data_IF_617071029120
#
_entry.id   IF_617071029120
#
_cell.length_a   1.000
_cell.length_b   1.000
_cell.length_c   1.000
_cell.angle_alpha   90.00
_cell.angle_beta   90.00
_cell.angle_gamma   90.00
#
_symmetry.space_group_name_H-M   'P 1'
#
loop_
_entity.id
_entity.type
_entity.pdbx_description
1 polymer ?
#
# COMPACT_ATOMS: atom_id res chain seq x y z
N UNK A 1 26.96 9.66 14.48
CA UNK A 1 25.78 10.93 14.96
C UNK A 1 25.34 11.62 14.08
N UNK A 2 25.76 12.00 12.80
CA UNK A 2 25.35 13.22 12.17
C UNK A 2 24.77 12.32 10.96
N UNK A 3 24.36 11.04 10.79
CA UNK A 3 23.54 10.45 10.15
C UNK A 3 22.10 10.05 10.32
N UNK A 4 21.85 9.62 12.03
CA UNK A 4 20.83 9.12 12.73
C UNK A 4 19.91 10.42 12.62
N UNK A 5 20.08 11.69 12.76
CA UNK A 5 18.94 12.54 12.51
C UNK A 5 18.19 12.73 11.46
N UNK A 6 18.84 12.49 10.27
CA UNK A 6 18.06 12.60 9.07
C UNK A 6 17.02 11.41 9.21
N UNK A 7 17.13 9.83 9.58
CA UNK A 7 16.78 8.77 9.59
C UNK A 7 15.30 9.10 10.41
N UNK A 8 15.31 9.05 11.56
CA UNK A 8 14.52 9.71 12.79
C UNK A 8 13.48 10.81 12.48
N UNK A 9 13.79 12.07 11.92
CA UNK A 9 13.14 12.95 11.33
C UNK A 9 12.13 12.50 9.95
N UNK A 10 12.91 11.92 9.28
CA UNK A 10 11.70 11.72 8.15
C UNK A 10 10.99 10.31 8.37
N UNK A 11 10.70 9.33 9.26
CA UNK A 11 10.18 8.56 9.83
C UNK A 11 9.06 9.48 10.67
N UNK A 12 9.46 10.52 11.39
CA UNK A 12 8.86 11.12 12.48
C UNK A 12 7.48 11.88 11.70
N UNK A 13 8.48 12.84 10.28
CA UNK A 13 7.18 13.55 9.68
C UNK A 13 6.30 12.51 8.54
N UNK A 14 7.01 11.55 8.28
CA UNK A 14 6.17 10.52 7.83
C UNK A 14 4.94 9.93 8.55
N UNK A 15 5.36 9.43 9.85
CA UNK A 15 4.19 8.98 10.34
C UNK A 15 3.18 10.17 10.61
N UNK A 16 3.62 11.06 11.15
CA UNK A 16 3.09 12.00 11.84
C UNK A 16 1.77 13.00 10.55
N UNK A 17 2.39 12.99 9.63
CA UNK A 17 1.29 13.07 8.32
C UNK A 17 0.52 12.23 8.07
N UNK A 18 0.93 10.87 7.97
CA UNK A 18 0.42 9.73 7.92
C UNK A 18 -0.63 8.98 8.99
N UNK A 19 -0.91 10.25 10.24
CA UNK A 19 -1.77 9.71 11.34
C UNK A 19 -2.34 11.11 10.80
N UNK A 20 -2.08 11.59 10.65
CA UNK A 20 -3.21 13.30 10.64
C UNK A 20 -4.02 13.12 8.98
N UNK A 21 -3.63 12.66 8.26
CA UNK A 21 -3.99 12.25 6.85
C UNK A 21 -5.18 11.30 7.58
N UNK A 22 -4.68 10.40 8.08
CA UNK A 22 -6.17 9.29 8.32
C UNK A 22 -7.20 9.67 9.37
N UNK A 23 -6.81 10.53 10.21
CA UNK A 23 -7.71 11.13 11.34
C UNK A 23 -8.32 11.91 10.50
N UNK A 24 -8.11 13.04 9.40
CA UNK A 24 -8.43 13.65 8.45
C UNK A 24 -10.20 12.64 7.73
N UNK A 25 -8.91 11.42 7.37
CA UNK A 25 -9.66 10.83 6.15
C UNK A 25 -11.02 10.19 6.92
N UNK A 26 -10.64 9.48 8.08
CA UNK A 26 -11.89 8.73 8.97
C UNK A 26 -12.77 10.08 9.38
N UNK A 27 -12.47 11.26 9.54
CA UNK A 27 -13.55 12.16 10.30
C UNK A 27 -14.10 12.38 9.10
N UNK A 28 -13.71 12.52 8.07
CA UNK A 28 -14.40 12.26 6.36
C UNK A 28 -15.56 11.60 5.80
N UNK A 29 -15.42 10.91 6.54
CA UNK A 29 -16.16 9.45 6.74
C UNK A 29 -15.74 8.46 5.59
N UNK A 30 -14.22 8.39 5.19
CA UNK A 30 -13.39 8.23 3.98
C UNK A 30 -12.59 7.16 5.09
N UNK A 31 -12.17 5.84 4.21
CA UNK A 31 -11.23 4.88 4.60
C UNK A 31 -10.01 5.37 5.05
N UNK A 32 -9.24 5.26 6.35
CA UNK A 32 -8.30 5.70 6.41
C UNK A 32 -7.06 5.58 5.57
N UNK A 33 -6.95 4.55 4.62
CA UNK A 33 -5.99 4.12 3.55
C UNK A 33 -5.64 5.31 3.07
N UNK A 34 -6.94 5.77 2.55
CA UNK A 34 -6.72 7.10 1.50
C UNK A 34 -6.28 8.22 2.35
N UNK A 35 -6.32 8.38 3.44
CA UNK A 35 -5.17 9.26 4.24
C UNK A 35 -3.89 9.15 4.32
N UNK A 36 -3.78 8.00 4.28
CA UNK A 36 -2.22 7.44 4.74
C UNK A 36 -1.53 8.01 2.65
N UNK A 37 -2.48 7.17 1.84
CA UNK A 37 -1.65 7.54 0.77
C UNK A 37 -1.51 9.09 0.06
N UNK A 38 -2.44 9.87 0.52
CA UNK A 38 -2.38 10.87 0.35
C UNK A 38 -1.19 11.96 1.00
N UNK A 39 -1.14 11.51 2.33
CA UNK A 39 0.23 12.13 3.28
C UNK A 39 1.49 11.63 2.55
N UNK A 40 1.23 10.28 1.70
CA UNK A 40 2.59 9.62 0.97
C UNK A 40 2.79 10.92 0.16
N UNK A 41 1.74 11.29 -1.07
CA UNK A 41 1.69 12.36 -2.28
C UNK A 41 2.04 13.59 -1.46
N UNK A 42 2.13 13.85 -0.37
CA UNK A 42 2.33 15.07 0.28
C UNK A 42 3.70 15.65 0.82
N UNK A 43 4.25 14.30 0.92
CA UNK A 43 6.00 13.91 1.13
C UNK A 43 6.48 13.97 -0.16
N UNK A 44 6.36 13.32 -1.42
CA UNK A 44 6.71 12.87 -2.47
C UNK A 44 7.51 14.59 -3.03
N UNK A 45 8.11 13.97 -3.65
CA UNK A 45 9.50 15.05 -4.93
C UNK A 45 8.43 15.76 -5.57
N UNK A 46 6.76 15.57 -5.64
CA UNK A 46 6.04 16.64 -6.30
C UNK A 46 5.52 17.90 -5.77
N UNK A 47 5.09 17.74 -4.47
CA UNK A 47 5.07 18.46 -3.46
C UNK A 47 6.10 19.51 -2.79
N UNK A 48 5.72 21.04 -3.25
CA UNK A 48 6.25 21.91 -3.09
C UNK A 48 6.49 21.87 -1.07
N UNK A 49 7.93 21.23 0.04
CA UNK A 49 7.81 21.44 1.05
C UNK A 49 9.35 20.38 1.43
N UNK A 50 8.68 19.71 2.43
CA UNK A 50 9.53 17.88 3.09
C UNK A 50 9.80 17.12 1.85
N UNK A 51 10.80 17.21 1.20
CA UNK A 51 10.89 15.51 0.56
C UNK A 51 11.45 14.81 1.36
N UNK A 52 11.16 13.56 1.26
CA UNK A 52 11.75 12.60 2.62
C UNK A 52 12.42 11.59 1.43
N UNK A 53 13.68 11.67 2.10
CA UNK A 53 14.42 10.15 1.37
C UNK A 53 13.63 9.09 0.91
N UNK A 54 13.91 8.67 -0.29
CA UNK A 54 13.01 8.17 -0.85
C UNK A 54 13.94 6.51 -0.59
N UNK A 55 15.00 6.35 -0.74
CA UNK A 55 15.71 5.09 -0.01
C UNK A 55 15.81 4.98 1.02
N UNK A 56 15.28 5.78 2.42
CA UNK A 56 15.23 5.12 3.66
C UNK A 56 13.54 4.83 4.03
N UNK A 57 12.83 5.81 3.40
CA UNK A 57 11.51 5.47 3.39
C UNK A 57 11.05 4.02 2.46
N UNK A 58 11.77 3.67 1.77
CA UNK A 58 11.26 2.49 0.67
C UNK A 58 11.72 1.15 1.91
N UNK A 59 13.37 1.36 2.13
CA UNK A 59 13.59 0.61 3.47
C UNK A 59 12.73 -0.06 4.32
N UNK A 60 12.19 1.04 4.82
CA UNK A 60 11.84 1.07 6.25
C UNK A 60 9.90 0.13 6.18
N UNK A 61 9.39 1.27 4.93
CA UNK A 61 8.01 0.55 4.06
C UNK A 61 8.29 -0.99 4.02
N UNK A 62 9.41 -1.47 3.74
CA UNK A 62 9.60 -3.13 3.28
C UNK A 62 9.63 -3.88 4.61
N UNK A 63 10.38 -3.39 5.45
CA UNK A 63 10.14 -3.90 7.05
C UNK A 63 8.79 -3.55 7.89
N UNK A 64 7.95 -2.83 7.41
CA UNK A 64 6.78 -2.46 7.38
C UNK A 64 5.87 -3.35 7.21
N UNK A 65 5.79 -3.94 5.89
CA UNK A 65 5.33 -4.69 4.80
C UNK A 65 5.49 -6.34 5.56
N UNK A 66 6.75 -6.63 5.53
CA UNK A 66 7.15 -7.84 6.18
C UNK A 66 6.18 -7.87 7.84
N UNK A 67 6.34 -7.13 8.46
CA UNK A 67 5.45 -6.96 9.70
C UNK A 67 4.09 -7.55 9.63
N UNK A 68 3.46 -6.51 8.48
CA UNK A 68 2.07 -6.51 8.50
C UNK A 68 2.17 -8.28 8.08
N UNK A 69 2.75 -8.84 7.07
CA UNK A 69 2.76 -10.09 6.48
C UNK A 69 2.89 -11.07 7.20
N UNK A 70 4.21 -10.41 8.53
CA UNK A 70 4.28 -11.82 9.56
C UNK A 70 2.77 -11.17 10.94
N UNK A 71 2.43 -10.43 10.97
CA UNK A 71 1.07 -10.17 11.78
C UNK A 71 -0.08 -10.81 11.10
N UNK A 72 -0.27 -10.57 9.73
CA UNK A 72 -1.33 -11.39 9.16
C UNK A 72 -1.00 -12.49 9.61
N UNK A 73 -0.15 -13.11 8.92
CA UNK A 73 0.20 -14.85 8.90
C UNK A 73 -0.07 -15.14 10.48
N UNK A 74 0.17 -14.63 11.39
CA UNK A 74 0.04 -14.92 13.03
C UNK A 74 -1.43 -15.01 13.16
N UNK A 75 -2.40 -13.50 13.00
CA UNK A 75 -3.72 -13.84 13.31
C UNK A 75 -4.32 -14.94 12.46
N UNK A 76 -3.79 -15.46 11.54
CA UNK A 76 -4.70 -16.40 10.80
C UNK A 76 -4.13 -18.00 11.39
N UNK A 77 -5.45 -18.22 11.34
CA UNK A 77 -5.64 -19.83 12.29
C UNK A 77 -5.59 -20.92 11.20
N UNK A 78 -4.67 -21.88 10.84
CA UNK A 78 -3.85 -22.46 9.69
C UNK A 78 -5.73 -23.36 9.72
N UNK A 79 -6.34 -23.52 10.65
CA UNK A 79 -7.72 -24.16 10.17
C UNK A 79 -8.76 -23.37 9.47
N UNK A 80 -8.75 -22.23 9.64
CA UNK A 80 -9.74 -20.97 8.86
C UNK A 80 -8.77 -21.25 7.53
N UNK A 81 -7.86 -21.21 7.47
CA UNK A 81 -7.58 -21.36 5.83
C UNK A 81 -7.53 -22.78 4.91
N UNK A 82 -8.11 -23.48 5.77
CA UNK A 82 -8.49 -24.84 5.32
C UNK A 82 -9.59 -24.93 4.93
N UNK A 83 -10.72 -24.34 5.64
CA UNK A 83 -11.76 -24.20 5.73
C UNK A 83 -12.30 -22.93 4.38
N UNK A 84 -11.25 -22.05 3.64
CA UNK A 84 -11.96 -21.54 3.20
C UNK A 84 -10.79 -21.41 1.74
N UNK A 85 -10.06 -22.46 1.78
CA UNK A 85 -9.43 -23.22 0.62
C UNK A 85 -9.60 -23.22 -0.75
N UNK A 86 -10.61 -23.86 -0.88
CA UNK A 86 -11.04 -23.62 -1.87
C UNK A 86 -12.01 -22.75 -2.65
N UNK A 87 -12.31 -21.89 -1.83
CA UNK A 87 -12.61 -19.93 -2.30
C UNK A 87 -11.05 -19.50 -2.35
N UNK A 88 -10.56 -19.22 -1.78
CA UNK A 88 -9.35 -18.77 -1.95
C UNK A 88 -8.65 -19.15 -3.23
N UNK A 89 -8.43 -20.59 -2.94
CA UNK A 89 -7.68 -21.07 -4.58
C UNK A 89 -8.59 -20.63 -5.76
N UNK A 90 -9.51 -21.14 -6.12
CA UNK A 90 -10.61 -21.14 -7.24
C UNK A 90 -11.00 -19.67 -7.56
N UNK A 91 -11.36 -19.13 -6.00
CA UNK A 91 -11.86 -17.69 -6.58
C UNK A 91 -10.77 -16.67 -7.01
N UNK A 92 -9.60 -16.77 -6.28
CA UNK A 92 -8.39 -15.90 -6.74
C UNK A 92 -7.87 -16.21 -8.34
N UNK A 93 -7.83 -17.64 -8.69
CA UNK A 93 -7.18 -17.98 -10.23
C UNK A 93 -8.57 -17.59 -11.34
N UNK A 94 -9.91 -17.64 -10.99
CA UNK A 94 -11.12 -16.92 -11.66
C UNK A 94 -11.16 -15.51 -11.35
N UNK A 95 -10.76 -14.78 -10.68
CA UNK A 95 -11.23 -13.54 -10.33
C UNK A 95 -9.75 -12.95 -11.33
N UNK A 96 -8.11 -13.46 -10.61
CA UNK A 96 -6.83 -13.05 -11.73
C UNK A 96 -7.28 -13.04 -13.43
N UNK A 97 -7.27 -14.25 -13.57
CA UNK A 97 -7.64 -15.02 -14.92
C UNK A 97 -8.97 -14.01 -15.81
N UNK A 98 -10.18 -13.80 -15.35
CA UNK A 98 -11.16 -13.21 -15.74
C UNK A 98 -10.94 -11.30 -15.96
N UNK A 99 -10.27 -10.93 -14.56
CA UNK A 99 -9.96 -9.68 -14.68
C UNK A 99 -9.21 -9.22 -15.64
N UNK A 100 -7.70 -10.16 -15.94
CA UNK A 100 -6.30 -9.92 -16.63
C UNK A 100 -7.00 -10.05 -18.51
N UNK A 101 -7.79 -11.32 -18.79
CA UNK A 101 -8.90 -11.03 -19.88
C UNK A 101 -9.57 -9.89 -20.58
N UNK A 102 -10.42 -9.52 -19.51
CA UNK A 102 -10.75 -8.48 -19.44
C UNK A 102 -10.06 -7.23 -19.51
N UNK A 103 -9.26 -6.78 -18.70
CA UNK A 103 -8.22 -5.91 -18.87
C UNK A 103 -7.53 -6.13 -20.65
N UNK A 104 -7.13 -6.67 -20.56
CA UNK A 104 -6.81 -7.25 -22.58
C UNK A 104 -7.70 -6.95 -23.00
N UNK A 105 -8.74 -7.53 -23.13
CA UNK A 105 -10.04 -7.14 -24.16
C UNK A 105 -10.34 -5.77 -24.60
N UNK A 106 -10.25 -5.38 -23.05
CA UNK A 106 -10.97 -3.82 -23.06
C UNK A 106 -9.86 -3.05 -24.02
N UNK A 107 -8.32 -3.54 -23.31
CA UNK A 107 -7.05 -3.09 -24.26
C UNK A 107 -6.86 -3.25 -25.64
N UNK A 108 -7.38 -4.20 -26.19
CA UNK A 108 -7.89 -4.28 -27.73
C UNK A 108 -8.39 -3.28 -28.21
N UNK A 109 -9.79 -3.09 -27.67
CA UNK A 109 -10.70 -2.91 -27.68
C UNK A 109 -10.51 -0.99 -27.95
N UNK A 110 -9.96 -0.38 -27.22
CA UNK A 110 -9.49 0.98 -26.72
C UNK A 110 -8.19 1.12 -28.10
N UNK A 111 -7.60 0.55 -28.55
CA UNK A 111 -6.53 0.68 -29.85
C UNK A 111 -5.05 0.37 -29.47
N UNK A 112 -4.94 -0.04 -28.31
CA UNK A 112 -3.46 -0.05 -26.91
C UNK A 112 -2.75 -1.62 -27.86
N UNK A 113 -3.43 -2.12 -29.20
CA UNK A 113 -2.46 -3.16 -29.79
C UNK A 113 -1.45 -2.77 -31.04
N UNK A 114 -1.79 -1.13 -31.05
CA UNK A 114 -1.38 0.04 -31.94
C UNK A 114 -0.27 0.78 -31.12
N UNK A 115 -0.10 0.63 -30.38
CA UNK A 115 1.19 1.50 -29.01
C UNK A 115 2.52 0.46 -28.81
#
# INVERSE_FOLDING_TARGET
>A
MEQELPLVLNITIALTIAVIGGVVASTLKQSPILGYLLAGVIIGPFTPGFVGDHEQITALADVGVIFLMFALGVAFSIKDLVRFRNVAVFGVIIQVSLTMLGAWAIGLATGWSQL
#
